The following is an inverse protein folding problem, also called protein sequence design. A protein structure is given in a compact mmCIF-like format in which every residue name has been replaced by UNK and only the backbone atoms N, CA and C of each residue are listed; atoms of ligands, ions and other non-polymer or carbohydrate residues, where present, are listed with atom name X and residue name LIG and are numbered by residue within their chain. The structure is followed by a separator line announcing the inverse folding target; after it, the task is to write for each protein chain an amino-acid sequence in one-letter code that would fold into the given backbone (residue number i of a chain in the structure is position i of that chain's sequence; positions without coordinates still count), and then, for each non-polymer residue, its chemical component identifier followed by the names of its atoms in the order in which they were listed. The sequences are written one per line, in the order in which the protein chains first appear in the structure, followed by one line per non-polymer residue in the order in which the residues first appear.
data_IF_663422599752
#
_entry.id   IF_663422599752
#
_cell.length_a   1.000
_cell.length_b   1.000
_cell.length_c   1.000
_cell.angle_alpha   90.00
_cell.angle_beta   90.00
_cell.angle_gamma   90.00
#
_symmetry.space_group_name_H-M   'P 1'
#
loop_
_entity.id
_entity.type
_entity.pdbx_description
1 polymer ?
#
# COMPACT_ATOMS: atom_id res chain seq x y z
N UNK A 1 -15.30 33.33 18.50
CA UNK A 1 -15.92 32.40 17.94
C UNK A 1 -15.54 31.20 16.62
N UNK A 2 -14.66 31.59 16.03
CA UNK A 2 -13.89 31.32 15.12
C UNK A 2 -12.70 29.97 15.13
N UNK A 3 -11.65 30.67 15.99
CA UNK A 3 -11.20 29.48 16.50
C UNK A 3 -11.49 28.54 17.59
N UNK A 4 -12.32 28.40 18.65
CA UNK A 4 -13.26 27.55 18.76
C UNK A 4 -13.80 26.20 18.16
N UNK A 5 -14.24 26.60 16.74
CA UNK A 5 -14.87 25.83 15.69
C UNK A 5 -13.28 24.95 14.76
N UNK A 6 -12.38 25.31 14.58
CA UNK A 6 -11.53 25.12 14.61
C UNK A 6 -10.81 23.86 15.23
N UNK A 7 -10.79 23.87 16.51
CA UNK A 7 -10.78 23.47 17.38
C UNK A 7 -11.46 22.19 17.40
N UNK A 8 -12.09 22.14 17.79
CA UNK A 8 -13.32 21.21 17.74
C UNK A 8 -13.68 20.11 16.21
N UNK A 9 -13.44 20.62 14.94
CA UNK A 9 -13.41 20.55 14.02
C UNK A 9 -11.92 19.21 13.82
N UNK A 10 -11.03 19.82 14.39
CA UNK A 10 -9.69 18.86 14.77
C UNK A 10 -9.96 17.51 15.63
N UNK A 11 -10.81 18.07 16.20
CA UNK A 11 -10.63 16.77 17.75
C UNK A 11 -11.62 15.97 17.19
N UNK A 12 -13.09 16.52 16.34
CA UNK A 12 -13.51 15.05 15.51
C UNK A 12 -13.23 15.07 14.31
N UNK A 13 -11.94 15.12 13.49
CA UNK A 13 -11.29 13.88 12.72
C UNK A 13 -10.49 13.82 13.25
N UNK A 14 -9.70 13.34 14.44
CA UNK A 14 -8.87 12.27 14.99
C UNK A 14 -9.52 11.48 15.80
N UNK A 15 -10.79 11.66 15.98
CA UNK A 15 -12.10 10.52 16.92
C UNK A 15 -12.22 9.53 15.48
N UNK A 16 -12.41 9.93 14.26
CA UNK A 16 -12.56 9.30 13.20
C UNK A 16 -11.50 8.35 12.89
N UNK A 17 -9.94 8.59 12.94
CA UNK A 17 -9.36 7.77 12.33
C UNK A 17 -8.74 6.86 13.30
N UNK A 18 -9.16 7.07 14.65
CA UNK A 18 -9.01 5.94 15.31
C UNK A 18 -9.75 4.46 15.70
N UNK A 19 -10.67 4.34 14.70
CA UNK A 19 -11.63 2.67 15.08
C UNK A 19 -10.92 2.05 13.45
N UNK A 20 -9.81 1.95 12.90
CA UNK A 20 -9.51 0.94 12.06
C UNK A 20 -8.67 -0.01 12.74
N UNK A 21 -9.26 -0.84 13.24
CA UNK A 21 -9.13 -2.32 13.85
C UNK A 21 -10.06 -3.08 13.99
N UNK A 22 -10.31 -3.79 12.70
CA UNK A 22 -10.56 -4.78 12.53
C UNK A 22 -9.77 -5.66 11.63
N UNK A 23 -9.22 -6.70 11.70
CA UNK A 23 -8.02 -7.77 10.83
C UNK A 23 -9.24 -8.41 9.96
N UNK A 24 -8.74 -8.97 8.83
CA UNK A 24 -9.13 -9.78 8.34
C UNK A 24 -8.63 -11.14 8.25
N UNK A 25 -8.23 -11.92 8.98
CA UNK A 25 -7.74 -13.54 8.72
C UNK A 25 -7.96 -14.27 7.58
N UNK A 26 -7.20 -14.09 7.00
CA UNK A 26 -6.96 -15.38 6.11
C UNK A 26 -5.66 -16.34 6.26
N UNK A 27 -6.75 -17.88 6.53
CA UNK A 27 -6.28 -19.04 6.63
C UNK A 27 -6.71 -19.79 5.07
N UNK A 28 -5.70 -19.91 4.32
CA UNK A 28 -5.78 -20.87 3.62
C UNK A 28 -4.40 -21.83 2.88
N UNK A 29 -4.02 -22.79 3.99
CA UNK A 29 -3.08 -23.78 3.50
C UNK A 29 -2.96 -24.07 1.67
N UNK A 30 -1.99 -24.38 1.32
CA UNK A 30 -1.57 -26.01 0.19
C UNK A 30 -0.19 -26.28 0.09
N UNK A 31 -0.20 -27.89 1.10
CA UNK A 31 0.80 -28.66 0.45
C UNK A 31 2.22 -28.41 -0.13
N UNK A 32 3.34 -28.92 0.58
CA UNK A 32 4.23 -29.74 -0.02
C UNK A 32 4.62 -30.25 -1.25
N UNK A 33 5.16 -29.81 -2.31
CA UNK A 33 5.69 -31.09 -2.78
C UNK A 33 6.86 -30.27 -3.79
N UNK A 34 7.96 -31.07 -3.92
CA UNK A 34 9.32 -31.34 -4.88
C UNK A 34 10.50 -31.78 -4.39
N UNK A 35 11.14 -32.91 -3.97
CA UNK A 35 12.07 -33.07 -3.34
C UNK A 35 12.68 -34.18 -4.82
N UNK A 36 13.82 -33.63 -5.61
CA UNK A 36 14.78 -34.17 -6.00
C UNK A 36 15.22 -33.79 -7.25
N UNK A 37 16.76 -34.00 -6.43
CA UNK A 37 18.04 -34.30 -7.07
C UNK A 37 18.93 -33.04 -7.93
N UNK A 38 19.71 -33.40 -7.50
CA UNK A 38 21.62 -32.62 -7.71
C UNK A 38 21.30 -31.36 -8.37
N UNK A 39 22.38 -30.39 -7.79
CA UNK A 39 23.69 -30.25 -8.11
C UNK A 39 24.30 -29.57 -6.43
N UNK A 40 25.57 -30.09 -6.22
CA UNK A 40 26.26 -29.74 -5.37
C UNK A 40 27.43 -28.68 -5.81
N UNK A 41 26.48 -27.26 -5.51
CA UNK A 41 27.23 -25.79 -5.80
C UNK A 41 26.83 -25.00 -4.47
N UNK A 42 27.67 -24.86 -3.40
CA UNK A 42 27.52 -24.88 -2.32
C UNK A 42 27.81 -23.07 -2.65
N UNK A 43 26.87 -21.89 -3.26
CA UNK A 43 26.91 -21.25 -3.19
C UNK A 43 25.42 -20.73 -2.18
N UNK A 44 25.55 -20.23 -1.23
CA UNK A 44 24.26 -19.63 -0.42
C UNK A 44 24.11 -18.85 -0.64
N UNK A 45 23.04 -18.51 -1.84
CA UNK A 45 22.60 -17.42 -1.67
C UNK A 45 21.71 -16.71 -0.67
N UNK A 46 22.40 -15.96 0.27
CA UNK A 46 21.57 -15.40 1.70
C UNK A 46 20.11 -15.20 0.69
N UNK A 47 19.25 -15.55 1.15
CA UNK A 47 17.56 -14.70 0.81
C UNK A 47 18.12 -13.06 1.42
N UNK A 48 17.85 -12.50 0.53
CA UNK A 48 18.00 -11.24 0.58
C UNK A 48 16.51 -10.84 1.21
N UNK A 49 15.68 -10.65 1.72
CA UNK A 49 14.56 -10.10 1.95
C UNK A 49 14.54 -8.75 1.08
N UNK A 50 15.17 -7.97 1.10
CA UNK A 50 15.60 -6.65 0.65
C UNK A 50 15.34 -6.72 -0.73
N UNK A 51 15.96 -7.32 -1.77
CA UNK A 51 16.04 -7.75 -3.31
C UNK A 51 14.39 -8.27 -3.34
N UNK A 52 14.26 -9.49 -2.34
CA UNK A 52 12.71 -9.92 -2.81
C UNK A 52 11.81 -8.89 -2.37
N UNK A 53 11.58 -8.18 -1.50
CA UNK A 53 10.24 -7.36 -1.46
C UNK A 53 10.19 -5.91 -2.32
N UNK A 54 11.91 -5.79 -2.69
CA UNK A 54 11.60 -4.56 -3.56
C UNK A 54 10.97 -5.14 -5.17
N UNK A 55 11.12 -6.52 -5.77
CA UNK A 55 10.81 -7.11 -6.98
C UNK A 55 8.95 -7.13 -7.03
N UNK A 56 8.54 -7.00 -5.91
CA UNK A 56 7.08 -7.12 -5.56
C UNK A 56 6.10 -5.98 -5.19
N UNK A 57 6.98 -5.08 -4.79
CA UNK A 57 6.11 -3.84 -4.15
C UNK A 57 6.01 -2.61 -5.78
N UNK A 58 7.02 -2.56 -5.68
CA UNK A 58 7.21 -1.51 -7.06
C UNK A 58 6.37 -1.47 -8.54
N UNK A 59 5.57 -2.36 -8.48
CA UNK A 59 4.38 -2.30 -9.67
C UNK A 59 2.79 -1.80 -9.10
N UNK A 60 2.69 -1.87 -8.40
CA UNK A 60 1.23 -1.34 -7.05
C UNK A 60 1.00 0.33 -7.79
N UNK A 61 0.73 0.40 -8.84
CA UNK A 61 0.24 2.19 -9.30
C UNK A 61 -1.03 2.36 -8.60
N UNK A 62 -1.79 1.41 -8.16
CA UNK A 62 -2.93 1.85 -7.36
C UNK A 62 -3.44 1.10 -5.97
N UNK A 63 -4.04 1.93 -5.05
CA UNK A 63 -4.19 1.67 -3.31
C UNK A 63 -5.33 1.73 -3.28
N UNK A 64 -4.94 -0.33 -2.98
CA UNK A 64 -6.74 -0.89 -2.72
C UNK A 64 -7.21 0.04 -0.99
N UNK A 65 -8.92 0.21 -1.34
CA UNK A 65 -9.30 0.72 0.02
C UNK A 65 -9.84 0.08 0.35
N UNK A 66 -10.83 -1.09 -0.46
CA UNK A 66 -12.04 -1.79 0.17
C UNK A 66 -12.48 -2.29 -0.59
N UNK A 67 -12.80 -4.25 -0.49
CA UNK A 67 -13.59 -4.92 -0.90
C UNK A 67 -14.98 -5.30 -0.65
N UNK A 68 -16.05 -5.16 -1.18
CA UNK A 68 -17.26 -5.43 -0.56
C UNK A 68 -17.45 -6.59 -1.63
N UNK A 69 -17.95 -7.99 -1.38
CA UNK A 69 -17.91 -9.40 -1.80
C UNK A 69 -16.55 -9.54 -3.12
N UNK A 70 -17.49 -9.06 -4.17
CA UNK A 70 -16.43 -9.24 -5.33
C UNK A 70 -16.22 -7.87 -5.93
N UNK A 71 -16.45 -6.75 -5.19
CA UNK A 71 -16.49 -5.50 -6.03
C UNK A 71 -14.67 -5.39 -5.03
N UNK A 72 -13.74 -4.71 -5.93
CA UNK A 72 -12.15 -4.22 -5.28
C UNK A 72 -13.04 -2.66 -5.62
N UNK A 73 -12.43 -2.04 -4.48
CA UNK A 73 -12.82 -0.17 -4.69
C UNK A 73 -10.58 -0.16 -4.30
N UNK A 74 -10.03 0.69 -5.47
CA UNK A 74 -9.28 1.07 -5.59
C UNK A 74 -8.90 2.40 -5.90
N UNK A 75 -8.02 3.27 -5.71
CA UNK A 75 -7.80 4.34 -5.89
C UNK A 75 -6.19 4.74 -6.56
N UNK A 76 -5.69 5.46 -7.92
CA UNK A 76 -4.93 5.70 -8.59
C UNK A 76 -3.85 6.45 -7.69
N UNK A 77 -2.68 6.15 -7.46
CA UNK A 77 -1.79 7.24 -7.03
C UNK A 77 -1.58 8.48 -7.60
N UNK A 78 -1.62 9.32 -6.98
CA UNK A 78 -1.50 10.67 -7.40
C UNK A 78 -0.18 10.83 -7.69
N UNK A 79 0.38 11.90 -8.93
CA UNK A 79 1.24 12.25 -9.34
C UNK A 79 1.63 13.79 -9.29
N UNK A 80 2.23 13.95 -8.36
CA UNK A 80 2.67 15.57 -7.57
C UNK A 80 3.71 16.03 -8.53
N UNK A 81 3.74 17.40 -9.30
CA UNK A 81 4.61 17.80 -9.72
C UNK A 81 4.76 18.89 -9.76
N UNK A 82 5.78 19.74 -8.98
CA UNK A 82 6.10 20.94 -8.64
C UNK A 82 6.64 21.60 -9.52
N UNK A 83 6.57 23.07 -10.20
CA UNK A 83 7.38 23.47 -11.07
C UNK A 83 7.81 24.85 -10.44
N UNK A 84 8.87 25.06 -10.67
CA UNK A 84 9.60 26.47 -10.26
C UNK A 84 9.51 27.69 -10.42
N UNK A 85 9.27 27.59 -12.16
CA UNK A 85 9.42 28.33 -13.16
C UNK A 85 7.54 28.95 -12.66
N UNK A 86 7.17 28.11 -12.60
CA UNK A 86 5.48 28.38 -12.89
C UNK A 86 4.91 28.36 -10.96
N UNK A 87 5.76 28.97 -10.20
CA UNK A 87 5.29 28.50 -8.39
C UNK A 87 4.60 27.90 -8.54
N UNK A 88 3.71 27.29 -9.25
CA UNK A 88 2.67 26.72 -9.00
C UNK A 88 2.96 24.98 -8.89
N UNK A 89 1.67 23.87 -8.08
CA UNK A 89 1.63 22.84 -7.68
C UNK A 89 0.79 22.03 -8.59
N UNK A 90 1.14 21.16 -9.65
CA UNK A 90 -0.13 20.43 -10.10
C UNK A 90 -0.52 18.57 -9.52
N UNK A 91 -1.12 18.42 -9.38
CA UNK A 91 -2.03 17.30 -9.24
C UNK A 91 -2.82 16.41 -10.03
N UNK A 92 -2.31 15.19 -10.46
CA UNK A 92 -3.39 14.55 -11.18
C UNK A 92 -3.11 13.19 -11.29
N UNK A 93 -4.24 12.76 -10.86
CA UNK A 93 -4.47 11.49 -10.96
C UNK A 93 -4.32 10.28 -12.48
N UNK A 94 -3.67 9.18 -12.55
CA UNK A 94 -3.37 8.07 -13.78
C UNK A 94 -4.78 7.63 -13.51
N UNK A 95 -5.88 7.95 -14.60
CA UNK A 95 -7.21 7.09 -14.93
C UNK A 95 -6.56 6.02 -16.22
N UNK A 96 -5.80 4.43 -15.27
CA UNK A 96 -6.02 3.38 -16.03
C UNK A 96 -7.38 3.35 -16.96
#
# INVERSE_FOLDING_TARGET
MKRGVISLAIICLMLVFSQDTLGSESHANDSLNNLSNSDHNLHKKEFNPGNFIFDHIGDAHDWHILTVGSHHISVPLPIILYSRTRNNLFVFFILL
#
